data_IF_230351237085
#
_entry.id   IF_230351237085
#
_cell.length_a   1.000
_cell.length_b   1.000
_cell.length_c   1.000
_cell.angle_alpha   90.00
_cell.angle_beta   90.00
_cell.angle_gamma   90.00
#
_symmetry.space_group_name_H-M   'P 1'
#
loop_
_entity.id
_entity.type
_entity.pdbx_description
1 polymer ?
#
# COMPACT_ATOMS: atom_id res chain seq x y z
N UNK A 1 -18.73 -1.74 9.39
CA UNK A 1 -17.79 -1.20 10.15
C UNK A 1 -17.30 0.27 8.85
N UNK A 2 -17.59 1.51 9.22
CA UNK A 2 -17.63 2.78 8.74
C UNK A 2 -16.84 2.62 7.21
N UNK A 3 -16.63 3.39 6.25
CA UNK A 3 -15.75 3.54 5.43
C UNK A 3 -14.33 4.02 5.61
N UNK A 4 -14.16 4.73 6.40
CA UNK A 4 -12.81 5.37 6.83
C UNK A 4 -12.92 4.48 7.90
N UNK A 5 -13.24 3.98 9.08
CA UNK A 5 -12.40 2.54 9.53
C UNK A 5 -11.75 1.38 8.87
N UNK A 6 -12.87 0.94 7.48
CA UNK A 6 -11.92 -0.14 6.85
C UNK A 6 -10.86 0.48 5.69
N UNK A 7 -10.83 1.75 5.29
CA UNK A 7 -9.47 2.12 4.88
C UNK A 7 -8.40 2.30 5.48
N UNK A 8 -9.30 2.46 7.35
CA UNK A 8 -8.00 2.88 8.15
C UNK A 8 -6.95 1.49 7.95
N UNK A 9 -7.76 0.57 8.52
CA UNK A 9 -7.17 -1.08 9.02
C UNK A 9 -6.42 -1.52 7.26
N UNK A 10 -6.99 -1.33 6.27
CA UNK A 10 -6.13 -1.57 4.90
C UNK A 10 -5.19 -1.28 4.45
N UNK A 11 -4.73 0.31 4.83
CA UNK A 11 -3.98 1.27 4.23
C UNK A 11 -2.86 0.98 5.35
N UNK A 12 -3.16 0.82 7.08
CA UNK A 12 -2.44 0.35 7.78
C UNK A 12 -1.90 -0.98 7.86
N UNK A 13 -2.67 -1.99 7.37
CA UNK A 13 -1.84 -3.14 7.36
C UNK A 13 -1.00 -3.37 5.36
N UNK A 14 -1.41 -2.58 4.90
CA UNK A 14 -0.72 -2.58 3.50
C UNK A 14 0.90 -1.89 3.99
N UNK A 15 0.80 -0.92 4.80
CA UNK A 15 2.04 -0.05 5.09
C UNK A 15 2.72 -1.12 6.28
N UNK A 16 2.10 -1.91 7.00
CA UNK A 16 2.97 -2.77 7.92
C UNK A 16 3.70 -3.93 6.96
N UNK A 17 2.99 -4.04 6.06
CA UNK A 17 3.72 -5.27 5.40
C UNK A 17 4.72 -4.80 4.18
N UNK A 18 4.69 -3.91 3.48
CA UNK A 18 5.61 -2.92 2.90
C UNK A 18 6.67 -2.78 4.13
N UNK A 19 6.26 -1.90 5.36
CA UNK A 19 7.53 -1.08 6.25
C UNK A 19 8.52 -2.60 6.94
N UNK A 20 7.75 -3.85 7.01
CA UNK A 20 8.71 -5.20 7.45
C UNK A 20 9.43 -5.76 6.56
N UNK A 21 8.89 -6.01 5.41
CA UNK A 21 9.17 -6.43 4.33
C UNK A 21 10.24 -5.86 3.14
N UNK A 22 10.19 -4.43 2.88
CA UNK A 22 10.79 -3.67 2.53
C UNK A 22 11.87 -2.58 3.39
N UNK A 23 11.06 -1.37 3.43
CA UNK A 23 11.24 -0.27 3.74
C UNK A 23 12.38 -0.70 5.51
N UNK A 24 12.36 -1.82 6.53
CA UNK A 24 13.13 -2.11 6.89
C UNK A 24 14.38 -3.14 6.76
N UNK A 25 14.15 -3.65 5.49
CA UNK A 25 15.58 -4.25 5.27
C UNK A 25 16.63 -3.26 3.70
N UNK A 26 15.49 -2.44 3.22
CA UNK A 26 16.54 -1.63 1.74
C UNK A 26 17.19 -0.55 3.04
N UNK A 27 16.15 0.27 3.93
CA UNK A 27 16.51 1.48 3.99
C UNK A 27 17.48 1.14 5.36
N UNK A 28 17.42 0.23 6.11
CA UNK A 28 17.70 0.26 7.29
C UNK A 28 18.50 -0.91 7.80
N UNK A 29 18.89 -1.87 6.58
CA UNK A 29 19.76 -2.55 5.94
C UNK A 29 19.42 -4.18 6.80
N UNK A 30 18.57 -4.39 7.68
CA UNK A 30 17.86 -4.92 8.11
C UNK A 30 17.51 -6.43 7.26
N UNK A 31 17.72 -7.75 7.67
CA UNK A 31 16.93 -8.76 7.14
C UNK A 31 16.04 -8.39 6.87
N UNK A 32 15.23 -9.38 5.54
CA UNK A 32 13.73 -9.27 5.79
C UNK A 32 13.17 -10.33 6.24
N UNK A 33 12.07 -9.61 7.44
CA UNK A 33 11.14 -9.93 8.58
C UNK A 33 10.60 -11.29 7.99
N UNK A 34 9.75 -11.05 6.33
CA UNK A 34 8.82 -11.82 5.89
C UNK A 34 9.65 -12.06 4.14
N UNK A 35 9.27 -13.76 4.17
CA UNK A 35 9.60 -14.18 2.46
C UNK A 35 8.44 -12.93 1.73
N UNK A 36 9.51 -12.71 0.61
CA UNK A 36 9.12 -11.90 -0.60
C UNK A 36 7.72 -12.41 -1.16
N UNK A 37 7.76 -13.62 -1.48
CA UNK A 37 7.00 -14.09 -1.67
C UNK A 37 4.82 -14.07 -0.99
N UNK A 38 5.72 -13.72 0.21
CA UNK A 38 4.38 -14.03 1.27
C UNK A 38 4.26 -12.75 1.06
N UNK A 39 4.91 -11.49 1.98
CA UNK A 39 4.34 -10.72 1.63
C UNK A 39 3.63 -9.67 0.44
N UNK A 40 4.72 -10.13 -0.66
CA UNK A 40 4.03 -9.32 -1.96
C UNK A 40 2.65 -10.20 -2.81
N UNK A 41 2.37 -11.30 -2.16
CA UNK A 41 1.50 -12.07 -2.43
C UNK A 41 0.14 -11.46 -1.56
N UNK A 42 0.22 -11.50 -0.28
CA UNK A 42 -1.00 -10.64 0.92
C UNK A 42 -1.04 -8.92 0.27
N UNK A 43 -0.25 -8.22 -0.18
CA UNK A 43 0.05 -6.93 -0.75
C UNK A 43 -1.18 -6.95 -1.64
N UNK A 44 -1.08 -7.82 -2.65
CA UNK A 44 -1.30 -7.70 -3.96
C UNK A 44 -2.73 -8.12 -3.57
N UNK A 45 -3.31 -8.75 -2.95
CA UNK A 45 -4.61 -9.22 -2.38
C UNK A 45 -4.93 -7.87 -1.98
N UNK A 46 -4.54 -7.06 -0.70
CA UNK A 46 -4.76 -6.44 0.01
C UNK A 46 -5.09 -4.95 -0.84
N UNK A 47 -4.16 -4.83 -1.97
CA UNK A 47 -4.38 -3.57 -2.73
C UNK A 47 -5.25 -3.94 -3.85
N UNK A 48 -5.87 -5.16 -4.13
CA UNK A 48 -6.99 -5.16 -5.05
C UNK A 48 -8.12 -4.90 -4.13
N UNK A 49 -8.51 -5.73 -3.01
CA UNK A 49 -9.61 -4.97 -2.01
C UNK A 49 -9.36 -3.42 -2.16
N UNK A 50 -8.58 -2.74 -2.06
CA UNK A 50 -8.36 -1.79 -1.87
C UNK A 50 -8.72 -0.76 -3.11
N UNK A 51 -8.33 -1.32 -3.97
CA UNK A 51 -9.17 -0.65 -5.02
C UNK A 51 -10.64 -1.00 -5.72
N UNK A 52 -11.20 -2.48 -5.63
CA UNK A 52 -12.26 -2.65 -5.68
C UNK A 52 -13.21 -1.26 -4.74
N UNK A 53 -12.57 -1.44 -3.26
CA UNK A 53 -13.54 -0.23 -2.54
C UNK A 53 -13.42 1.28 -2.86
N UNK A 54 -12.09 1.61 -2.99
CA UNK A 54 -12.40 2.57 -3.83
C UNK A 54 -12.76 2.97 -5.12
N UNK A 55 -13.15 2.28 -6.03
CA UNK A 55 -13.72 2.14 -7.36
C UNK A 55 -15.47 2.05 -6.85
N UNK A 56 -15.89 1.13 -5.93
CA UNK A 56 -17.23 0.87 -5.44
C UNK A 56 -17.68 2.40 -4.62
N UNK A 57 -16.72 3.14 -3.59
CA UNK A 57 -16.87 4.48 -3.11
C UNK A 57 -16.66 5.15 -4.05
N UNK A 58 -16.49 5.47 -5.13
CA UNK A 58 -15.77 6.32 -5.74
C UNK A 58 -17.11 7.51 -6.41
N UNK A 59 -18.02 6.73 -6.25
CA UNK A 59 -19.36 7.40 -6.82
C UNK A 59 -20.46 7.58 -5.51
N UNK A 60 -20.21 7.06 -4.15
CA UNK A 60 -20.74 6.97 -3.09
C UNK A 60 -20.62 8.36 -2.81
N UNK A 61 -22.15 8.84 -2.31
CA UNK A 61 -22.26 10.39 -1.90
C UNK A 61 -21.59 11.23 -0.65
N UNK A 62 -21.43 10.15 0.48
CA UNK A 62 -21.32 10.14 1.93
C UNK A 62 -19.91 9.58 2.26
N UNK A 63 -18.77 9.71 1.60
CA UNK A 63 -17.43 9.81 2.19
C UNK A 63 -16.56 11.23 1.30
N UNK A 64 -15.25 11.24 1.90
CA UNK A 64 -14.80 12.14 1.36
C UNK A 64 -14.18 12.35 -0.05
N UNK A 65 -14.12 12.80 -0.81
CA UNK A 65 -13.93 12.46 -2.25
C UNK A 65 -12.05 12.46 -2.50
N UNK A 66 -11.58 13.18 -1.79
CA UNK A 66 -10.07 13.23 -1.68
C UNK A 66 -9.44 11.85 -1.21
N UNK A 67 -10.33 11.35 -0.12
CA UNK A 67 -9.40 10.20 0.66
C UNK A 67 -9.88 8.84 -0.57
N UNK A 68 -11.06 8.94 -1.18
CA UNK A 68 -11.16 7.66 -2.18
C UNK A 68 -10.41 7.72 -3.52
N UNK A 69 -9.72 8.81 -4.06
CA UNK A 69 -8.78 9.05 -4.99
C UNK A 69 -7.34 8.77 -4.17
N UNK A 70 -6.76 9.35 -2.77
CA UNK A 70 -5.28 8.92 -3.00
C UNK A 70 -5.62 7.40 -2.39
N UNK A 71 -6.35 6.73 -1.68
CA UNK A 71 -6.93 5.52 -1.45
C UNK A 71 -6.83 4.34 -2.48
N UNK A 72 -7.33 4.64 -3.46
CA UNK A 72 -6.90 4.34 -5.21
C UNK A 72 -5.92 4.31 -5.69
N UNK A 73 -5.16 5.46 -5.61
CA UNK A 73 -4.24 5.73 -5.78
C UNK A 73 -3.01 4.71 -5.46
N UNK A 74 -3.04 4.54 -4.04
CA UNK A 74 -1.92 4.32 -3.17
C UNK A 74 -2.32 2.54 -3.24
N UNK A 75 -3.22 2.17 -3.53
CA UNK A 75 -3.67 0.69 -4.11
C UNK A 75 -2.88 0.08 -5.08
N UNK A 76 -3.19 1.16 -6.08
CA UNK A 76 -2.31 0.86 -7.18
C UNK A 76 -0.71 1.21 -7.73
N UNK A 77 -0.51 1.76 -6.87
CA UNK A 77 0.87 2.13 -7.07
C UNK A 77 1.83 0.68 -6.26
N UNK A 78 0.89 0.24 -4.93
CA UNK A 78 1.41 -0.62 -4.20
C UNK A 78 1.36 -2.20 -4.88
N UNK A 79 0.18 -1.82 -5.68
CA UNK A 79 -0.37 -3.40 -6.75
C UNK A 79 0.67 -3.28 -7.72
N UNK A 80 1.05 -2.18 -8.15
CA UNK A 80 2.28 -2.30 -9.08
C UNK A 80 3.36 -3.06 -8.86
N UNK A 81 3.81 -1.68 -7.77
CA UNK A 81 5.09 -1.99 -6.92
C UNK A 81 5.34 -3.26 -6.36
N UNK A 82 4.46 -4.42 -5.57
CA UNK A 82 4.91 -5.65 -5.97
C UNK A 82 4.58 -6.49 -6.70
N UNK A 83 3.78 -6.45 -7.53
CA UNK A 83 3.93 -6.78 -8.73
C UNK A 83 5.20 -7.11 -9.18
N UNK A 84 5.81 -5.76 -9.67
CA UNK A 84 7.10 -5.84 -10.03
C UNK A 84 8.36 -6.70 -9.10
N UNK A 85 8.10 -6.79 -7.82
CA UNK A 85 8.70 -7.49 -6.79
C UNK A 85 8.89 -8.43 -6.72
N UNK A 86 7.70 -9.07 -6.81
CA UNK A 86 7.38 -10.83 -6.82
C UNK A 86 7.76 -10.95 -8.24
N UNK A 87 7.71 -10.50 -9.23
CA UNK A 87 8.50 -10.78 -10.80
C UNK A 87 9.78 -10.77 -10.41
N UNK A 88 10.68 -9.89 -10.02
CA UNK A 88 12.41 -9.43 -9.51
C UNK A 88 12.58 -11.10 -9.06
N UNK A 89 11.82 -11.30 -7.93
CA UNK A 89 11.76 -12.52 -6.91
C UNK A 89 12.00 -13.83 -8.18
N UNK A 90 11.19 -13.98 -8.31
CA UNK A 90 11.55 -15.07 -9.70
C UNK A 90 12.27 -15.28 -10.77
N UNK A 91 13.06 -13.60 -10.90
CA UNK A 91 14.06 -13.32 -11.93
C UNK A 91 14.96 -12.77 -11.45
N UNK A 92 15.91 -13.33 -10.89
CA UNK A 92 17.45 -12.41 -10.13
C UNK A 92 18.52 -11.60 -11.22
N UNK A 93 18.07 -12.33 -12.36
CA UNK A 93 18.99 -11.03 -13.54
C UNK A 93 18.25 -10.12 -13.39
N UNK A 94 16.88 -9.39 -12.81
CA UNK A 94 16.30 -8.10 -12.78
C UNK A 94 17.00 -7.15 -11.78
N UNK A 95 17.90 -7.64 -11.24
CA UNK A 95 18.26 -7.42 -10.04
C UNK A 95 19.55 -5.94 -10.44
N UNK A 96 19.13 -4.95 -9.51
CA UNK A 96 19.98 -4.00 -10.39
C UNK A 96 19.74 -3.11 -11.76
N UNK A 97 18.69 -3.83 -12.09
CA UNK A 97 18.02 -3.10 -13.49
C UNK A 97 17.21 -1.97 -13.16
N UNK A 98 16.49 -1.09 -14.31
CA UNK A 98 15.64 -0.42 -14.43
C UNK A 98 14.47 -0.83 -13.36
N UNK A 99 14.00 -1.79 -14.02
CA UNK A 99 13.03 -2.83 -13.54
C UNK A 99 13.01 -2.62 -11.91
N UNK A 100 14.34 -2.93 -11.56
CA UNK A 100 14.44 -2.72 -10.15
C UNK A 100 13.92 -1.41 -9.12
N UNK A 101 14.54 -0.38 -10.30
CA UNK A 101 14.73 1.13 -9.43
C UNK A 101 13.41 1.46 -9.56
N UNK A 102 12.45 0.86 -10.46
CA UNK A 102 11.30 1.67 -10.96
C UNK A 102 10.08 0.53 -9.41
N UNK A 103 10.46 -0.21 -9.23
CA UNK A 103 9.56 -1.47 -8.43
C UNK A 103 10.08 -0.74 -6.66
N UNK A 104 11.07 -0.40 -5.89
CA UNK A 104 11.80 -0.14 -5.35
C UNK A 104 11.14 1.43 -5.34
N UNK A 105 10.75 2.40 -6.13
CA UNK A 105 10.81 3.62 -6.20
C UNK A 105 8.75 3.50 -5.63
N UNK A 106 8.50 2.51 -6.62
CA UNK A 106 7.06 2.47 -6.72
C UNK A 106 6.41 1.84 -4.97
N UNK A 107 7.03 0.89 -4.23
CA UNK A 107 7.29 0.48 -3.02
C UNK A 107 7.35 1.92 -2.01
N UNK A 108 8.20 2.40 -2.24
CA UNK A 108 8.64 3.46 -1.68
C UNK A 108 7.17 4.80 -1.26
N UNK A 109 6.85 5.14 -2.99
CA UNK A 109 5.92 6.17 -2.60
C UNK A 109 4.63 4.91 -2.23
N UNK A 110 3.84 4.60 -2.90
CA UNK A 110 3.28 3.69 -1.99
C UNK A 110 3.46 3.45 -0.54
N UNK A 111 4.19 3.07 -0.10
CA UNK A 111 4.24 3.75 2.03
C UNK A 111 3.85 4.63 2.24
N UNK A 112 4.14 5.67 1.62
CA UNK A 112 4.41 7.26 1.73
C UNK A 112 2.77 7.73 1.70
N UNK A 113 2.15 7.45 0.23
CA UNK A 113 0.25 7.09 0.33
C UNK A 113 -0.17 6.66 1.47
N UNK A 114 0.54 5.33 1.61
CA UNK A 114 -0.55 4.74 2.60
C UNK A 114 -0.27 5.44 3.96
N UNK A 115 0.85 5.88 4.49
CA UNK A 115 0.55 6.68 5.40
C UNK A 115 -0.28 7.82 5.63
N UNK A 116 -0.17 8.74 4.52
CA UNK A 116 -0.98 9.84 4.28
C UNK A 116 -2.42 9.83 4.46
N UNK A 117 -3.28 8.22 3.47
CA UNK A 117 -4.09 8.02 4.00
C UNK A 117 -4.72 7.38 5.48
N UNK A 118 -4.00 6.71 6.07
CA UNK A 118 -3.88 6.43 7.52
C UNK A 118 -3.94 7.67 8.30
N UNK A 119 -3.16 8.87 8.00
CA UNK A 119 -3.13 9.91 8.82
C UNK A 119 -4.80 10.78 8.66
N UNK A 120 -5.13 10.96 7.63
CA UNK A 120 -6.29 12.02 6.89
C UNK A 120 -7.44 10.95 7.90
N UNK A 121 -7.58 9.38 7.54
CA UNK A 121 -8.69 8.55 8.23
C UNK A 121 -8.68 8.74 9.56
N UNK A 122 -7.32 8.92 10.81
CA UNK A 122 -7.32 9.00 11.96
C UNK A 122 -7.91 10.64 12.37
N UNK A 123 -7.37 11.23 11.27
CA UNK A 123 -7.93 12.70 12.15
C UNK A 123 -9.39 12.91 11.46
N UNK A 124 -10.17 12.46 10.47
CA UNK A 124 -11.35 12.39 10.31
C UNK A 124 -12.15 11.25 11.43
N UNK A 125 -12.22 10.66 11.83
CA UNK A 125 -12.37 10.23 12.90
C UNK A 125 -12.40 10.54 14.27
N UNK A 126 -11.32 11.62 14.69
CA UNK A 126 -11.16 12.55 15.72
C UNK A 126 -12.44 13.37 15.42
N UNK A 127 -12.27 14.41 14.54
CA UNK A 127 -13.52 15.22 14.05
C UNK A 127 -14.73 14.93 14.22
N UNK A 128 -14.99 13.70 13.77
CA UNK A 128 -16.17 13.29 13.88
C UNK A 128 -17.17 12.63 15.11
N UNK A 129 -15.93 13.02 16.53
CA UNK A 129 -16.49 12.24 18.16
C UNK A 129 -15.90 13.47 19.00
N UNK A 130 -15.72 14.60 18.05
CA UNK A 130 -16.31 16.42 18.86
C UNK A 130 -17.23 16.66 18.08
#
# INVERSE_FOLDING_TARGET
MTYIKRTLWLHAALFLLAFLAFILPVVFGTAALLPVWLTGGLSLGLAACVLVDAAYKFFAPTSPRSLRLLSGLAGLVLLIGWGIWVYIYGNMAAVGTGTYRIGTFLLGVGSVLNIFVVAIAVLDQKASRT
#
